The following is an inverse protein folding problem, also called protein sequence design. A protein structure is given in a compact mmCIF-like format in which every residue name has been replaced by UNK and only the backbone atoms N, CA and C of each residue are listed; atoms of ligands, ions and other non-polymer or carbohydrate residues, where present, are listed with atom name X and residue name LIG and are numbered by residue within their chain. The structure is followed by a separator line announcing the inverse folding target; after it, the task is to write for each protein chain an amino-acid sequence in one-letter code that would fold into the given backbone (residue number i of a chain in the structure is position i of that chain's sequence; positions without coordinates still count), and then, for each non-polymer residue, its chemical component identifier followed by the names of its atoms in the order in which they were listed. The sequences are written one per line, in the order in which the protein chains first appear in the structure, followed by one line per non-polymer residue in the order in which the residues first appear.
data_IF_622988515411
#
_entry.id   IF_622988515411
#
_cell.length_a   1.000
_cell.length_b   1.000
_cell.length_c   1.000
_cell.angle_alpha   90.00
_cell.angle_beta   90.00
_cell.angle_gamma   90.00
#
_symmetry.space_group_name_H-M   'P 1'
#
loop_
_entity.id
_entity.type
_entity.pdbx_description
1 polymer ?
#
# COMPACT_ATOMS: atom_id res chain seq x y z
N UNK A 1 -5.31 -9.18 -29.40
CA UNK A 1 -6.22 -9.09 -28.56
C UNK A 1 -6.49 -8.44 -27.12
N UNK A 2 -6.87 -7.87 -26.82
CA UNK A 2 -7.36 -7.11 -25.00
C UNK A 2 -8.01 -7.76 -24.34
N UNK A 3 -6.75 -8.23 -22.81
CA UNK A 3 -7.78 -9.13 -21.65
C UNK A 3 -7.93 -8.10 -21.38
N UNK A 4 -9.63 -7.87 -20.94
CA UNK A 4 -10.21 -6.97 -20.06
C UNK A 4 -10.22 -7.96 -18.73
N UNK A 5 -9.22 -6.90 -17.96
CA UNK A 5 -9.02 -7.52 -16.46
C UNK A 5 -10.41 -7.30 -15.81
N UNK A 6 -11.27 -8.12 -15.38
CA UNK A 6 -12.44 -7.82 -14.75
C UNK A 6 -12.26 -7.04 -13.53
N UNK A 7 -13.07 -6.24 -13.42
CA UNK A 7 -13.32 -5.46 -11.94
C UNK A 7 -14.21 -6.02 -11.56
N UNK A 8 -13.57 -6.55 -10.02
CA UNK A 8 -14.83 -7.18 -9.26
C UNK A 8 -14.86 -5.90 -7.95
N UNK A 9 -15.86 -5.75 -7.47
CA UNK A 9 -15.70 -4.64 -6.81
C UNK A 9 -16.42 -5.23 -5.61
N UNK A 10 -15.49 -4.87 -4.33
CA UNK A 10 -15.95 -5.75 -3.20
C UNK A 10 -15.92 -4.63 -2.29
N UNK A 11 -17.28 -4.84 -1.45
CA UNK A 11 -17.55 -3.69 -0.26
C UNK A 11 -17.49 -4.18 1.40
N UNK A 12 -16.66 -3.43 1.93
CA UNK A 12 -16.22 -4.12 3.19
C UNK A 12 -17.13 -2.79 4.31
N UNK A 13 -17.56 -3.42 4.97
CA UNK A 13 -18.39 -2.77 6.43
C UNK A 13 -18.00 -2.75 7.35
N UNK A 14 -16.34 -2.46 7.60
CA UNK A 14 -15.33 -2.42 8.59
C UNK A 14 -14.85 -4.01 9.57
N UNK A 15 -16.37 -4.83 9.48
CA UNK A 15 -15.76 -5.84 9.75
C UNK A 15 -15.25 -7.44 8.93
N UNK A 16 -15.25 -6.79 7.55
CA UNK A 16 -14.78 -7.85 6.57
C UNK A 16 -13.53 -7.16 6.52
N UNK A 17 -13.16 -8.35 5.70
CA UNK A 17 -12.01 -7.92 4.95
C UNK A 17 -11.36 -9.54 3.79
N UNK A 18 -10.30 -8.92 2.55
CA UNK A 18 -10.08 -9.50 1.79
C UNK A 18 -8.57 -10.17 2.16
N UNK A 19 -8.28 -11.23 2.03
CA UNK A 19 -6.97 -11.75 2.56
C UNK A 19 -6.50 -12.48 1.05
N UNK A 20 -5.36 -11.81 0.01
CA UNK A 20 -4.81 -12.89 -1.12
C UNK A 20 -3.71 -12.97 -0.69
N UNK A 21 -3.50 -14.24 -1.11
CA UNK A 21 -2.34 -14.68 -1.05
C UNK A 21 -1.13 -15.31 -2.18
N UNK A 22 -0.26 -14.59 -2.64
CA UNK A 22 0.69 -14.70 -3.53
C UNK A 22 1.41 -16.04 -3.69
N UNK A 23 1.03 -17.40 -4.26
CA UNK A 23 1.49 -18.65 -4.19
C UNK A 23 2.17 -18.88 -5.34
N UNK A 24 2.93 -17.58 -5.74
CA UNK A 24 3.85 -18.01 -6.99
C UNK A 24 5.41 -17.36 -6.45
N UNK A 25 5.85 -18.45 -6.51
CA UNK A 25 7.50 -18.76 -5.73
C UNK A 25 8.50 -17.28 -6.32
N UNK A 26 8.79 -16.15 -5.44
CA UNK A 26 9.36 -15.13 -5.40
C UNK A 26 9.93 -15.13 -6.81
N UNK A 27 9.69 -14.75 -7.80
CA UNK A 27 10.57 -13.77 -9.12
C UNK A 27 11.13 -12.22 -8.04
N UNK A 28 12.36 -12.49 -7.60
CA UNK A 28 12.41 -11.62 -6.56
C UNK A 28 12.34 -10.04 -7.65
N UNK A 29 11.28 -9.35 -7.56
CA UNK A 29 10.86 -8.07 -8.26
C UNK A 29 11.31 -7.16 -8.15
N UNK A 30 12.50 -6.60 -8.86
CA UNK A 30 12.80 -5.10 -8.81
C UNK A 30 11.82 -4.16 -8.42
N UNK A 31 10.88 -4.47 -8.82
CA UNK A 31 9.30 -3.35 -8.68
C UNK A 31 8.32 -4.32 -8.17
N UNK A 32 7.95 -3.86 -7.50
CA UNK A 32 6.40 -3.95 -6.94
C UNK A 32 5.39 -2.64 -7.16
N UNK A 33 4.51 -3.18 -7.90
CA UNK A 33 3.00 -2.04 -8.35
C UNK A 33 1.99 -2.52 -7.64
N UNK A 34 1.16 -1.88 -6.83
CA UNK A 34 0.31 -1.79 -6.12
C UNK A 34 -0.79 -0.20 -6.71
N UNK A 35 -2.41 -0.85 -7.17
CA UNK A 35 -2.83 -0.38 -7.73
C UNK A 35 -4.34 -0.66 -7.29
N UNK A 36 -4.65 0.54 -6.45
CA UNK A 36 -6.13 0.71 -6.15
C UNK A 36 -6.77 1.84 -6.19
N UNK A 37 -8.32 1.34 -6.18
CA UNK A 37 -9.53 2.23 -6.40
C UNK A 37 -10.67 2.17 -5.20
N UNK A 38 -10.95 3.32 -4.46
CA UNK A 38 -11.66 3.18 -3.43
C UNK A 38 -12.60 4.26 -3.11
N UNK A 39 -14.17 3.87 -2.51
CA UNK A 39 -14.53 5.06 -2.24
C UNK A 39 -15.20 4.70 -1.05
N UNK A 40 -15.20 5.93 0.13
CA UNK A 40 -15.68 5.63 1.59
C UNK A 40 -16.26 6.41 2.46
N UNK A 41 -17.41 6.32 3.07
CA UNK A 41 -17.94 7.40 3.67
C UNK A 41 -16.79 7.77 5.34
N UNK A 42 -16.45 6.76 5.44
CA UNK A 42 -15.33 6.23 6.60
C UNK A 42 -13.97 7.31 6.80
N UNK A 43 -14.04 8.42 7.50
CA UNK A 43 -12.33 8.70 7.52
C UNK A 43 -11.30 8.61 8.40
N UNK A 44 -11.63 6.91 9.06
CA UNK A 44 -10.66 6.10 9.36
C UNK A 44 -10.74 4.90 9.28
N UNK A 45 -9.17 4.18 8.77
CA UNK A 45 -9.88 2.55 8.26
C UNK A 45 -8.33 2.17 7.29
N UNK A 46 -8.34 0.67 7.53
CA UNK A 46 -6.55 0.30 6.48
C UNK A 46 -7.95 0.30 5.42
N UNK A 47 -6.79 0.24 3.90
CA UNK A 47 -7.08 -0.13 2.60
C UNK A 47 -5.95 -1.55 2.11
N UNK A 48 -4.92 -1.38 3.05
CA UNK A 48 -3.85 -2.31 2.40
C UNK A 48 -2.98 -2.90 3.85
N UNK A 49 -3.14 -3.79 4.15
CA UNK A 49 -1.89 -4.32 4.63
C UNK A 49 -0.63 -5.22 4.34
N UNK A 50 0.48 -5.05 3.90
CA UNK A 50 0.93 -6.23 3.37
C UNK A 50 2.44 -6.56 4.00
N UNK A 51 2.47 -7.72 4.58
CA UNK A 51 3.57 -8.19 5.61
C UNK A 51 4.09 -8.72 4.80
N UNK A 52 5.67 -8.77 5.03
CA UNK A 52 6.87 -9.35 4.80
C UNK A 52 8.03 -10.19 6.21
N UNK A 53 9.19 -10.52 5.27
CA UNK A 53 9.93 -11.22 6.17
C UNK A 53 10.93 -10.06 7.17
N UNK A 54 11.14 -10.85 8.25
CA UNK A 54 11.52 -9.91 8.99
C UNK A 54 11.09 -8.69 9.82
N UNK A 55 9.48 -8.51 10.06
CA UNK A 55 9.02 -7.61 10.64
C UNK A 55 8.67 -6.17 9.69
N UNK A 56 9.06 -6.23 8.30
CA UNK A 56 8.89 -5.59 7.31
C UNK A 56 7.46 -5.86 7.12
N UNK A 57 6.82 -4.71 6.70
CA UNK A 57 5.42 -4.26 6.30
C UNK A 57 5.00 -2.86 5.39
N UNK A 58 4.03 -2.89 4.75
CA UNK A 58 3.81 -1.79 4.15
C UNK A 58 2.39 -2.07 4.73
N UNK A 59 1.83 -0.65 5.28
CA UNK A 59 0.09 -0.12 5.52
C UNK A 59 -0.17 1.03 5.06
N UNK A 60 -0.92 0.85 4.20
CA UNK A 60 -2.47 2.01 3.64
C UNK A 60 -3.32 2.64 4.23
N UNK A 61 -3.10 3.51 5.14
CA UNK A 61 -4.17 3.53 5.89
C UNK A 61 -5.08 5.33 5.76
N UNK A 62 -6.22 5.48 5.58
CA UNK A 62 -6.88 6.36 6.15
C UNK A 62 -7.25 6.90 7.36
N UNK A 63 -6.49 8.49 7.69
CA UNK A 63 -6.85 8.82 8.71
C UNK A 63 -7.10 10.36 8.46
N UNK A 64 -8.55 10.35 8.94
CA UNK A 64 -9.25 11.69 8.90
C UNK A 64 -9.18 12.41 7.22
N UNK A 65 -9.68 11.42 6.38
CA UNK A 65 -9.67 11.68 5.08
C UNK A 65 -8.35 12.00 3.88
N UNK A 66 -7.16 11.57 4.76
CA UNK A 66 -6.49 11.52 3.98
C UNK A 66 -5.51 10.15 4.11
N UNK A 67 -4.53 9.91 2.69
CA UNK A 67 -3.91 8.41 2.90
C UNK A 67 -2.61 8.73 3.95
N UNK A 68 -2.57 7.84 4.76
CA UNK A 68 -1.05 7.45 5.31
C UNK A 68 -0.60 6.25 4.64
N UNK A 69 0.96 6.25 3.99
CA UNK A 69 1.35 5.30 3.34
C UNK A 69 2.73 5.10 4.83
N UNK A 70 2.67 3.96 5.67
CA UNK A 70 3.11 3.70 6.39
C UNK A 70 4.64 2.52 6.23
N UNK A 71 5.76 2.92 6.20
CA UNK A 71 6.67 1.73 5.77
C UNK A 71 7.68 1.15 6.85
N UNK A 72 8.06 -0.31 7.13
CA UNK A 72 8.52 -0.54 8.32
C UNK A 72 9.45 -1.54 7.77
N UNK A 73 10.59 -0.96 8.02
CA UNK A 73 12.11 -1.54 7.30
C UNK A 73 12.37 -3.00 7.91
N UNK A 74 11.42 -3.44 8.88
CA UNK A 74 11.84 -4.10 10.03
C UNK A 74 13.34 -4.03 10.69
N UNK A 75 13.46 -4.51 11.91
CA UNK A 75 14.44 -4.77 12.96
C UNK A 75 14.95 -2.96 13.02
N UNK A 76 14.57 -1.68 13.13
CA UNK A 76 15.34 -0.74 12.95
C UNK A 76 15.30 -0.64 14.68
N UNK A 77 16.36 0.09 15.18
CA UNK A 77 16.67 0.07 16.64
C UNK A 77 17.38 2.06 16.56
N UNK A 78 15.87 2.71 16.95
CA UNK A 78 14.71 3.24 17.36
C UNK A 78 13.37 2.18 16.56
N UNK A 79 12.59 1.73 16.25
CA UNK A 79 11.11 1.18 15.16
C UNK A 79 10.60 2.31 15.17
N UNK A 80 10.90 3.37 13.87
CA UNK A 80 10.15 4.34 13.60
C UNK A 80 9.78 4.06 12.00
N UNK A 81 8.58 3.60 11.81
CA UNK A 81 7.89 3.46 10.69
C UNK A 81 8.07 4.87 9.58
N UNK A 82 8.66 5.32 8.79
CA UNK A 82 8.31 6.20 7.67
C UNK A 82 6.81 6.20 7.04
N UNK A 83 6.61 7.40 7.66
CA UNK A 83 4.96 7.79 7.20
C UNK A 83 5.31 8.64 6.30
N UNK A 84 4.31 9.28 5.01
CA UNK A 84 4.04 9.86 4.17
C UNK A 84 2.64 10.45 3.96
N UNK A 85 1.72 11.36 4.16
CA UNK A 85 0.77 11.74 4.32
C UNK A 85 0.01 12.46 2.47
N UNK A 86 -0.73 11.63 1.67
CA UNK A 86 -1.06 12.38 0.67
C UNK A 86 -2.71 12.22 0.53
N UNK A 87 -2.97 13.19 -0.21
CA UNK A 87 -4.80 13.35 -0.47
C UNK A 87 -5.48 14.29 0.55
N UNK A 88 -6.51 15.00 0.23
CA UNK A 88 -7.60 15.37 1.26
C UNK A 88 -9.32 15.26 0.80
N UNK A 89 -9.71 15.12 2.01
CA UNK A 89 -11.23 14.73 2.22
C UNK A 89 -11.63 13.44 0.77
N UNK A 90 -10.36 12.29 1.17
CA UNK A 90 -10.74 10.81 0.36
C UNK A 90 -12.24 10.28 0.95
N UNK A 91 -13.02 10.74 1.69
CA UNK A 91 -14.30 10.13 2.11
C UNK A 91 -15.33 11.00 1.96
N UNK A 92 -15.48 11.24 0.57
CA UNK A 92 -16.26 12.41 -0.02
C UNK A 92 -17.36 11.66 -0.94
N UNK A 93 -17.46 9.76 -0.66
CA UNK A 93 -18.09 9.24 -1.44
C UNK A 93 -17.60 9.27 -3.28
N UNK A 94 -16.82 10.10 -3.42
CA UNK A 94 -16.24 9.58 -4.81
C UNK A 94 -15.19 8.55 -4.83
N UNK A 95 -15.16 8.03 -6.18
CA UNK A 95 -13.70 7.20 -6.23
C UNK A 95 -12.51 8.04 -6.66
N UNK A 96 -11.56 7.32 -5.66
CA UNK A 96 -10.26 7.89 -5.56
C UNK A 96 -9.50 6.85 -6.19
N UNK A 97 -8.07 6.83 -7.03
CA UNK A 97 -7.58 6.05 -7.34
C UNK A 97 -6.14 6.24 -6.89
N UNK A 98 -5.42 5.37 -5.91
CA UNK A 98 -4.16 4.97 -5.54
C UNK A 98 -2.97 4.39 -6.32
N UNK A 99 -2.13 4.95 -6.22
CA UNK A 99 -1.01 4.17 -7.06
C UNK A 99 0.33 4.12 -6.26
N UNK A 100 0.65 3.10 -5.82
CA UNK A 100 1.90 3.26 -5.24
C UNK A 100 3.07 2.15 -5.86
N UNK A 101 4.34 2.75 -6.01
CA UNK A 101 5.18 1.95 -6.91
C UNK A 101 6.35 2.24 -6.30
N UNK A 102 7.30 0.56 -5.71
CA UNK A 102 8.42 0.53 -4.92
C UNK A 102 9.18 -0.39 -5.58
N UNK A 103 10.86 0.89 -5.61
CA UNK A 103 11.83 0.20 -6.37
C UNK A 103 12.83 0.04 -5.51
N UNK A 104 13.32 -0.76 -5.08
CA UNK A 104 14.72 -0.75 -3.83
C UNK A 104 14.01 -0.27 -2.79
N UNK A 105 14.80 1.26 -3.04
CA UNK A 105 14.41 2.16 -1.71
C UNK A 105 13.50 3.43 -2.35
N UNK A 106 13.41 3.55 -3.60
CA UNK A 106 12.63 4.83 -4.59
C UNK A 106 10.93 4.14 -4.73
N UNK A 107 10.32 5.09 -3.38
CA UNK A 107 8.70 4.95 -3.43
C UNK A 107 7.99 6.18 -4.27
N UNK A 108 7.22 5.41 -4.81
CA UNK A 108 5.93 6.38 -5.78
C UNK A 108 5.36 6.54 -5.03
N UNK A 109 4.59 7.09 -4.59
CA UNK A 109 3.16 7.36 -4.16
C UNK A 109 1.83 8.60 -4.64
N UNK A 110 0.95 8.06 -5.27
CA UNK A 110 0.04 9.13 -5.92
C UNK A 110 -1.37 8.87 -5.70
N UNK A 111 -1.88 9.41 -5.34
CA UNK A 111 -3.58 9.56 -5.27
C UNK A 111 -4.17 10.84 -5.89
N UNK A 112 -4.85 10.06 -7.41
CA UNK A 112 -5.61 10.88 -7.89
C UNK A 112 -4.87 12.24 -8.61
N UNK A 113 -3.50 11.26 -9.44
CA UNK A 113 -2.76 11.61 -9.86
C UNK A 113 -1.75 13.03 -9.14
N UNK A 114 -2.40 13.25 -7.84
CA UNK A 114 -1.23 13.58 -7.27
C UNK A 114 -0.07 12.82 -6.61
N UNK A 115 1.05 13.02 -6.77
CA UNK A 115 2.09 12.55 -7.09
C UNK A 115 3.19 12.75 -5.68
N UNK A 116 3.76 12.06 -4.74
CA UNK A 116 5.01 12.25 -4.36
C UNK A 116 5.88 11.26 -4.43
N UNK A 117 7.78 11.89 -4.45
CA UNK A 117 8.51 10.90 -4.68
C UNK A 117 9.49 10.70 -3.42
N UNK A 118 10.19 9.86 -3.15
CA UNK A 118 10.76 9.65 -2.27
C UNK A 118 11.92 8.46 -1.52
N UNK A 119 12.48 8.58 -1.02
CA UNK A 119 13.52 7.19 -0.63
C UNK A 119 13.34 7.27 0.64
N UNK A 120 12.76 5.59 0.67
CA UNK A 120 12.90 5.43 1.61
C UNK A 120 13.80 4.92 2.63
N UNK A 121 13.67 5.21 4.16
CA UNK A 121 15.41 4.87 4.92
C UNK A 121 15.19 3.66 5.38
N UNK A 122 16.39 2.95 4.73
CA UNK A 122 16.45 2.24 5.44
C UNK A 122 17.62 0.68 5.08
N UNK A 123 18.85 0.33 4.85
CA UNK A 123 19.46 -0.58 4.03
C UNK A 123 19.00 -1.82 3.11
N UNK A 124 17.66 -2.29 3.64
CA UNK A 124 17.60 -3.42 2.75
C UNK A 124 16.06 -2.65 2.18
N UNK A 125 16.25 -3.49 1.10
CA UNK A 125 14.94 -3.26 -0.17
C UNK A 125 13.49 -3.41 0.66
N UNK A 126 12.50 -2.71 0.24
CA UNK A 126 11.05 -3.04 0.97
C UNK A 126 10.73 -4.33 -0.25
N UNK A 127 11.76 -4.82 -0.79
CA UNK A 127 11.26 -5.61 -2.42
C UNK A 127 11.63 -7.04 -1.44
N UNK A 128 12.10 -7.33 -0.52
CA UNK A 128 12.12 -8.74 0.46
C UNK A 128 10.84 -9.04 1.06
N UNK A 129 9.25 -8.47 0.48
CA UNK A 129 8.13 -8.50 1.30
C UNK A 129 8.07 -10.07 0.62
N UNK A 130 8.58 -10.73 0.67
CA UNK A 130 8.27 -12.54 0.86
C UNK A 130 7.29 -13.14 1.94
N UNK A 131 6.58 -14.00 1.71
CA UNK A 131 5.69 -14.69 2.01
C UNK A 131 6.28 -15.12 3.16
N UNK A 132 5.76 -15.02 5.08
CA UNK A 132 6.30 -15.94 5.78
C UNK A 132 5.49 -16.90 5.87
N UNK A 133 6.21 -18.47 5.99
CA UNK A 133 5.42 -20.02 5.78
C UNK A 133 4.92 -19.91 7.32
#
# INVERSE_FOLDING_TARGET
MSSAIGSEMVSFDGKSSLLYTFHQKSMNSTKDVISLKFKTRQNHGILLHRGGQNGKHITLELVKGRLILLLHAGHANPPSPEALALGSLLDDQHWHSVLLELFSTDVTFSVDGHTHRFQAKGEASYLDLDYEV
#
